data_IF_351094300374
#
_entry.id   IF_351094300374
#
_cell.length_a   1.000
_cell.length_b   1.000
_cell.length_c   1.000
_cell.angle_alpha   90.00
_cell.angle_beta   90.00
_cell.angle_gamma   90.00
#
_symmetry.space_group_name_H-M   'P 1'
#
loop_
_entity.id
_entity.type
_entity.pdbx_description
1 polymer ?
#
# COMPACT_ATOMS: atom_id res chain seq x y z
N UNK A 1 -12.29 -63.21 88.15
CA UNK A 1 -13.72 -63.68 88.30
C UNK A 1 -14.61 -63.08 87.09
N UNK A 2 -15.21 -64.46 86.40
CA UNK A 2 -15.71 -65.83 87.28
C UNK A 2 -15.56 -66.47 85.73
N UNK A 3 -15.23 -67.75 86.09
CA UNK A 3 -15.41 -69.07 85.36
C UNK A 3 -16.50 -69.01 84.89
N UNK A 4 -16.68 -69.81 83.13
CA UNK A 4 -17.22 -71.47 83.33
C UNK A 4 -16.83 -72.17 82.17
N UNK A 5 -16.91 -73.01 82.48
CA UNK A 5 -15.58 -74.55 81.72
C UNK A 5 -16.62 -75.12 81.34
N UNK A 6 -16.68 -76.70 80.60
CA UNK A 6 -16.55 -77.89 80.29
C UNK A 6 -17.55 -77.74 78.73
N UNK A 7 -16.98 -78.49 77.85
CA UNK A 7 -16.53 -80.33 78.41
C UNK A 7 -15.65 -80.33 76.45
N UNK A 8 -14.57 -81.18 76.91
CA UNK A 8 -13.72 -82.08 76.23
C UNK A 8 -14.90 -83.23 75.60
N UNK A 9 -14.80 -83.76 74.29
CA UNK A 9 -14.46 -84.87 73.77
C UNK A 9 -14.26 -85.35 72.61
N UNK A 10 -13.49 -85.88 72.94
CA UNK A 10 -12.15 -86.26 71.58
C UNK A 10 -12.89 -87.84 71.25
N UNK A 11 -12.99 -87.76 69.74
CA UNK A 11 -13.28 -89.02 68.90
C UNK A 11 -11.90 -89.44 68.10
N UNK A 12 -11.76 -90.58 68.65
CA UNK A 12 -10.42 -91.02 67.73
C UNK A 12 -11.24 -91.87 66.85
N UNK A 13 -10.81 -92.32 65.59
CA UNK A 13 -10.02 -92.75 64.34
C UNK A 13 -11.90 -93.54 63.46
N UNK A 14 -11.54 -93.18 62.16
CA UNK A 14 -11.94 -93.91 61.25
C UNK A 14 -10.82 -94.60 60.07
N UNK A 15 -9.56 -94.62 59.68
CA UNK A 15 -9.24 -94.61 57.98
C UNK A 15 -10.08 -95.45 57.73
N UNK A 16 -11.01 -95.16 56.59
CA UNK A 16 -11.51 -96.37 55.23
C UNK A 16 -11.30 -95.37 54.25
N UNK A 17 -10.35 -95.61 53.20
CA UNK A 17 -10.84 -96.35 52.24
C UNK A 17 -11.22 -95.77 51.17
N UNK A 18 -10.14 -95.82 50.11
CA UNK A 18 -10.15 -94.92 48.61
C UNK A 18 -11.16 -95.12 48.24
N UNK A 19 -11.84 -93.67 47.93
CA UNK A 19 -12.84 -93.48 46.32
C UNK A 19 -11.68 -92.90 45.69
N UNK A 20 -11.14 -92.83 44.66
CA UNK A 20 -10.16 -92.16 44.29
C UNK A 20 -11.34 -90.99 43.71
N UNK A 21 -11.06 -89.36 44.58
CA UNK A 21 -11.59 -88.57 44.08
C UNK A 21 -11.44 -88.47 42.68
N UNK A 22 -12.18 -88.86 42.22
CA UNK A 22 -12.60 -88.55 40.26
C UNK A 22 -12.79 -87.28 40.59
N UNK A 23 -12.72 -86.08 41.23
CA UNK A 23 -13.00 -84.23 40.63
C UNK A 23 -13.40 -84.87 38.93
N UNK A 24 -14.71 -84.98 38.52
CA UNK A 24 -14.70 -84.49 37.52
C UNK A 24 -14.85 -83.33 37.11
N UNK A 25 -13.24 -83.07 36.54
CA UNK A 25 -12.67 -81.87 36.37
C UNK A 25 -13.76 -81.03 35.32
N UNK A 26 -14.16 -80.54 35.55
CA UNK A 26 -15.73 -79.39 34.93
C UNK A 26 -14.54 -78.66 34.40
N UNK A 27 -15.23 -78.19 32.67
CA UNK A 27 -14.04 -78.05 31.97
C UNK A 27 -13.62 -76.55 32.40
N UNK A 28 -12.14 -76.65 32.06
CA UNK A 28 -11.21 -75.79 32.65
C UNK A 28 -12.04 -74.29 32.74
N UNK A 29 -11.66 -73.44 33.66
CA UNK A 29 -12.06 -71.96 33.57
C UNK A 29 -11.90 -71.10 32.40
N UNK A 30 -12.38 -70.54 32.16
CA UNK A 30 -11.84 -69.83 30.75
C UNK A 30 -10.96 -68.42 31.26
N UNK A 31 -11.07 -68.04 32.51
CA UNK A 31 -10.01 -67.47 32.88
C UNK A 31 -9.75 -67.32 34.17
N UNK A 32 -8.81 -66.81 34.98
CA UNK A 32 -8.41 -66.72 36.40
C UNK A 32 -8.53 -65.26 37.19
N UNK A 33 -8.29 -64.46 35.69
CA UNK A 33 -8.24 -62.56 36.08
C UNK A 33 -9.12 -62.34 34.97
N UNK A 34 -9.23 -60.84 35.03
CA UNK A 34 -10.11 -60.31 33.40
C UNK A 34 -8.73 -60.45 32.40
N UNK A 35 -7.48 -60.58 33.06
CA UNK A 35 -6.17 -59.77 32.37
C UNK A 35 -5.74 -61.37 31.31
N UNK A 36 -6.53 -62.73 31.35
CA UNK A 36 -6.41 -63.43 31.16
C UNK A 36 -7.35 -64.09 29.85
N UNK A 37 -8.19 -62.83 29.51
CA UNK A 37 -9.23 -62.86 28.64
C UNK A 37 -8.87 -62.80 27.85
N UNK A 38 -9.08 -62.99 26.08
CA UNK A 38 -8.67 -63.00 24.94
C UNK A 38 -9.84 -62.06 23.95
N UNK A 39 -11.00 -61.81 24.53
CA UNK A 39 -12.22 -60.87 24.07
C UNK A 39 -11.87 -59.57 23.23
N UNK A 40 -11.81 -59.07 22.59
CA UNK A 40 -11.69 -57.72 22.17
C UNK A 40 -12.53 -56.49 23.31
N UNK A 41 -11.44 -56.20 23.58
CA UNK A 41 -11.95 -54.96 24.81
C UNK A 41 -11.58 -53.64 24.14
N UNK A 42 -12.64 -52.96 23.85
CA UNK A 42 -11.84 -51.17 23.58
C UNK A 42 -11.79 -50.29 24.81
N UNK A 43 -11.79 -48.99 24.50
CA UNK A 43 -11.65 -48.07 25.54
C UNK A 43 -12.62 -47.92 26.43
N UNK A 44 -13.69 -48.42 25.72
CA UNK A 44 -15.26 -48.38 26.79
C UNK A 44 -16.18 -49.41 26.79
N UNK A 45 -15.02 -50.75 27.15
CA UNK A 45 -15.07 -51.67 27.87
C UNK A 45 -14.27 -52.38 28.51
N UNK A 46 -14.10 -52.51 29.76
CA UNK A 46 -12.97 -53.39 30.12
C UNK A 46 -13.48 -54.96 30.56
N UNK A 47 -12.66 -55.77 30.81
CA UNK A 47 -12.75 -56.87 30.87
C UNK A 47 -12.84 -57.37 32.02
N UNK A 48 -13.82 -58.71 31.85
CA UNK A 48 -14.11 -59.14 33.37
C UNK A 48 -13.51 -60.71 33.55
N UNK A 49 -13.69 -61.39 34.75
CA UNK A 49 -13.77 -62.18 34.92
C UNK A 49 -14.44 -63.01 35.98
N UNK A 50 -15.89 -63.14 35.73
CA UNK A 50 -16.56 -63.97 36.69
C UNK A 50 -17.04 -65.04 37.13
N UNK A 51 -16.89 -65.78 37.95
CA UNK A 51 -16.94 -67.29 38.08
C UNK A 51 -16.13 -68.40 37.21
N UNK A 52 -14.94 -67.70 36.94
CA UNK A 52 -14.30 -68.51 35.55
C UNK A 52 -15.07 -68.49 33.94
N UNK A 53 -15.63 -67.42 33.53
CA UNK A 53 -16.25 -66.61 32.73
C UNK A 53 -15.45 -65.56 32.24
N UNK A 54 -15.06 -65.23 30.71
CA UNK A 54 -15.00 -64.49 30.19
C UNK A 54 -15.70 -62.93 30.23
N UNK A 55 -15.77 -61.86 29.93
CA UNK A 55 -17.30 -61.07 30.18
C UNK A 55 -16.36 -59.47 29.90
N UNK A 56 -16.96 -59.08 29.60
CA UNK A 56 -17.11 -57.40 29.43
C UNK A 56 -17.80 -56.61 30.41
N UNK A 57 -17.86 -55.38 31.10
CA UNK A 57 -18.44 -54.57 31.06
C UNK A 57 -18.19 -53.10 30.83
N UNK A 58 -19.19 -52.11 30.54
CA UNK A 58 -19.33 -51.24 29.40
C UNK A 58 -19.02 -50.04 30.69
N UNK A 59 -18.04 -49.32 29.98
CA UNK A 59 -17.95 -48.07 30.52
C UNK A 59 -18.99 -46.97 30.55
N UNK A 60 -19.45 -46.29 32.05
CA UNK A 60 -20.41 -45.17 31.64
C UNK A 60 -20.84 -44.70 30.79
N UNK A 61 -21.64 -44.17 30.27
CA UNK A 61 -22.51 -43.10 29.11
C UNK A 61 -21.56 -42.02 29.06
N UNK A 62 -21.02 -40.89 28.42
CA UNK A 62 -20.10 -40.29 28.18
C UNK A 62 -18.46 -40.19 29.07
N UNK A 63 -18.09 -41.09 29.30
CA UNK A 63 -16.63 -41.42 30.20
C UNK A 63 -16.01 -41.17 28.47
N UNK A 64 -15.13 -40.31 28.73
CA UNK A 64 -13.83 -39.56 27.71
C UNK A 64 -12.72 -40.55 27.56
N UNK A 65 -12.28 -40.55 26.11
CA UNK A 65 -11.19 -41.57 25.72
C UNK A 65 -9.65 -40.55 25.63
N UNK A 66 -9.53 -41.19 26.04
CA UNK A 66 -8.05 -40.71 25.79
C UNK A 66 -7.07 -40.04 25.02
N UNK A 67 -7.66 -40.89 23.81
CA UNK A 67 -7.50 -39.87 22.30
C UNK A 67 -8.55 -39.19 21.49
N UNK A 68 -8.27 -37.86 21.98
CA UNK A 68 -9.49 -36.86 21.53
C UNK A 68 -8.83 -36.49 20.50
N UNK A 69 -9.41 -35.68 19.38
CA UNK A 69 -9.00 -34.91 17.68
C UNK A 69 -9.54 -33.37 18.50
N UNK A 70 -8.26 -32.42 18.29
CA UNK A 70 -8.64 -31.21 18.86
C UNK A 70 -9.17 -30.49 17.65
N UNK A 71 -10.10 -29.82 18.50
CA UNK A 71 -10.12 -28.46 17.38
C UNK A 71 -11.52 -29.19 16.14
N UNK A 72 -12.19 -29.92 16.45
CA UNK A 72 -12.62 -30.39 15.66
C UNK A 72 -14.36 -30.72 16.22
N UNK A 73 -14.50 -29.92 16.83
CA UNK A 73 -16.12 -29.36 17.49
C UNK A 73 -16.80 -30.76 18.07
N UNK A 74 -15.96 -31.74 18.86
CA UNK A 74 -16.55 -33.36 18.55
C UNK A 74 -15.76 -33.58 20.02
N UNK A 75 -16.08 -34.65 21.23
CA UNK A 75 -15.67 -35.07 21.83
C UNK A 75 -15.89 -36.62 21.56
N UNK A 76 -14.82 -37.89 21.53
CA UNK A 76 -15.09 -39.31 21.56
C UNK A 76 -15.68 -39.36 22.56
N UNK A 77 -16.94 -40.22 22.87
CA UNK A 77 -17.04 -40.50 24.29
C UNK A 77 -17.76 -41.88 24.08
N UNK A 78 -17.77 -42.44 25.63
CA UNK A 78 -18.53 -44.12 25.38
C UNK A 78 -20.07 -43.87 25.94
N UNK A 79 -21.06 -44.52 25.00
CA UNK A 79 -22.26 -44.47 24.78
C UNK A 79 -22.85 -45.36 25.98
N UNK A 80 -22.72 -46.16 27.23
CA UNK A 80 -22.83 -46.98 27.89
C UNK A 80 -23.12 -48.55 27.36
N UNK A 81 -23.09 -48.45 26.13
CA UNK A 81 -23.18 -49.97 25.55
C UNK A 81 -21.92 -50.56 25.00
N UNK A 82 -21.34 -49.98 25.14
CA UNK A 82 -19.82 -50.52 25.26
C UNK A 82 -18.91 -49.91 23.36
N UNK A 83 -19.87 -48.90 22.63
CA UNK A 83 -19.47 -48.37 21.97
C UNK A 83 -18.83 -46.75 21.73
N UNK A 84 -18.33 -46.37 20.99
CA UNK A 84 -17.48 -44.81 20.94
C UNK A 84 -19.04 -44.38 19.85
N UNK A 85 -19.28 -43.25 20.75
CA UNK A 85 -19.74 -42.02 20.44
C UNK A 85 -19.17 -40.69 20.45
N UNK A 86 -19.35 -39.92 19.52
CA UNK A 86 -19.11 -38.95 18.97
C UNK A 86 -19.87 -37.85 19.35
N UNK A 87 -19.81 -37.11 20.44
CA UNK A 87 -20.90 -35.65 20.63
C UNK A 87 -20.12 -34.87 20.47
N UNK A 88 -20.82 -33.46 20.23
CA UNK A 88 -20.64 -32.44 20.03
C UNK A 88 -20.28 -31.70 21.41
N UNK A 89 -19.09 -30.75 21.26
CA UNK A 89 -18.62 -30.48 22.03
C UNK A 89 -17.87 -29.24 21.15
N UNK A 90 -18.70 -28.22 22.21
CA UNK A 90 -18.41 -26.51 21.51
C UNK A 90 -17.48 -25.97 22.12
N UNK A 91 -16.21 -26.10 23.34
CA UNK A 91 -15.25 -25.47 23.69
C UNK A 91 -14.31 -26.09 23.12
N UNK A 92 -14.33 -27.39 21.94
CA UNK A 92 -13.14 -27.85 21.14
C UNK A 92 -13.43 -27.17 19.59
N UNK A 93 -13.04 -25.78 19.79
CA UNK A 93 -12.89 -24.91 18.93
C UNK A 93 -11.15 -25.13 18.05
N UNK A 94 -11.63 -25.06 16.47
CA UNK A 94 -10.96 -24.61 15.54
C UNK A 94 -9.29 -23.82 16.18
N UNK A 95 -8.28 -24.14 15.72
CA UNK A 95 -7.09 -23.34 15.99
C UNK A 95 -6.66 -23.08 14.90
N UNK A 96 -6.41 -22.30 13.51
CA UNK A 96 -6.01 -22.46 12.76
C UNK A 96 -4.45 -21.38 13.18
N UNK A 97 -4.34 -20.26 14.40
CA UNK A 97 -2.98 -19.75 14.25
C UNK A 97 -3.40 -18.28 14.32
N UNK A 98 -4.45 -18.11 13.49
CA UNK A 98 -4.62 -17.00 12.78
C UNK A 98 -5.40 -15.80 13.67
N UNK A 99 -5.05 -14.66 14.09
CA UNK A 99 -5.62 -13.67 14.82
C UNK A 99 -6.86 -13.00 14.31
N UNK A 100 -6.95 -13.21 13.22
CA UNK A 100 -8.06 -12.46 12.23
C UNK A 100 -9.25 -13.21 11.44
N UNK A 101 -8.95 -14.27 12.36
CA UNK A 101 -9.93 -15.24 12.52
C UNK A 101 -10.89 -15.42 13.93
N UNK A 102 -12.27 -15.43 13.97
CA UNK A 102 -12.96 -15.94 15.48
C UNK A 102 -13.74 -16.89 15.36
N UNK A 103 -13.24 -18.42 15.93
CA UNK A 103 -12.92 -19.70 15.63
C UNK A 103 -14.35 -20.14 16.58
N UNK A 104 -15.11 -21.11 16.24
CA UNK A 104 -16.53 -21.53 16.08
C UNK A 104 -16.85 -22.66 16.16
N UNK A 105 -17.86 -23.27 16.77
CA UNK A 105 -18.70 -24.59 16.42
C UNK A 105 -19.80 -24.46 15.76
N UNK A 106 -20.20 -24.41 14.71
CA UNK A 106 -21.41 -24.52 14.10
C UNK A 106 -22.35 -25.85 13.85
N UNK A 107 -22.78 -26.14 14.45
CA UNK A 107 -23.27 -28.12 14.26
C UNK A 107 -22.78 -28.95 14.38
N UNK A 108 -22.06 -28.81 15.34
CA UNK A 108 -20.41 -29.78 15.57
C UNK A 108 -19.66 -29.78 14.21
N UNK A 109 -19.41 -28.94 13.37
CA UNK A 109 -19.02 -28.22 12.48
C UNK A 109 -17.87 -27.62 12.85
N UNK A 110 -16.45 -27.32 12.79
CA UNK A 110 -15.49 -26.36 12.77
C UNK A 110 -15.73 -25.29 12.04
N UNK A 111 -15.80 -24.01 12.30
CA UNK A 111 -16.11 -22.48 11.55
C UNK A 111 -15.47 -21.47 11.89
N UNK A 112 -14.19 -21.02 11.35
CA UNK A 112 -13.87 -20.50 11.54
C UNK A 112 -13.65 -18.92 10.42
N UNK A 113 -14.63 -17.89 11.33
CA UNK A 113 -14.92 -16.56 10.33
C UNK A 113 -14.05 -15.64 10.68
N UNK A 114 -14.06 -14.66 8.83
CA UNK A 114 -13.47 -13.26 9.37
C UNK A 114 -13.91 -12.69 10.58
N UNK A 115 -12.35 -12.07 11.09
CA UNK A 115 -12.99 -11.13 12.07
C UNK A 115 -12.84 -10.00 11.30
N UNK A 116 -13.80 -8.62 11.70
CA UNK A 116 -13.33 -7.71 11.33
C UNK A 116 -12.34 -7.09 10.73
N UNK A 117 -12.46 -6.07 9.83
CA UNK A 117 -11.53 -5.29 9.45
C UNK A 117 -11.03 -4.07 10.49
N UNK A 118 -9.50 -4.03 10.76
CA UNK A 118 -9.03 -3.09 11.52
C UNK A 118 -9.02 -3.65 12.86
N UNK A 119 -9.35 -4.51 13.54
CA UNK A 119 -8.75 -5.20 14.35
C UNK A 119 -7.78 -5.98 14.61
N UNK A 120 -6.82 -5.75 15.66
CA UNK A 120 -5.59 -5.93 15.81
C UNK A 120 -5.21 -6.91 15.98
N UNK A 121 -4.11 -7.06 14.91
CA UNK A 121 -3.33 -8.78 14.29
C UNK A 121 -2.27 -8.85 15.23
N UNK A 122 -2.63 -9.08 16.59
CA UNK A 122 -1.18 -9.92 17.77
C UNK A 122 -0.76 -11.00 17.23
N UNK A 123 0.48 -11.14 17.29
CA UNK A 123 1.59 -12.43 16.88
C UNK A 123 1.69 -13.31 15.63
N UNK A 124 1.22 -12.22 14.58
CA UNK A 124 1.37 -12.73 13.19
C UNK A 124 2.68 -11.96 13.16
N UNK A 125 3.43 -12.50 11.75
CA UNK A 125 4.96 -11.83 11.08
C UNK A 125 4.45 -10.89 10.13
N UNK A 126 2.82 -11.40 9.51
CA UNK A 126 2.90 -10.39 8.70
C UNK A 126 1.73 -9.29 8.19
N UNK A 127 1.69 -8.50 9.55
CA UNK A 127 0.70 -7.97 9.77
C UNK A 127 0.35 -7.11 11.22
N UNK A 128 -0.01 -6.37 11.59
CA UNK A 128 -0.77 -5.35 12.72
C UNK A 128 -1.98 -5.69 12.84
N UNK A 129 -2.76 -5.28 11.68
CA UNK A 129 -4.47 -5.00 11.60
C UNK A 129 -5.15 -6.51 10.39
N UNK A 130 -6.42 -6.53 11.09
CA UNK A 130 -6.78 -7.80 9.92
C UNK A 130 -7.56 -6.90 9.04
N UNK A 131 -7.85 -7.77 7.48
CA UNK A 131 -8.05 -6.75 6.62
C UNK A 131 -10.14 -7.35 6.36
N UNK A 132 -10.82 -7.66 7.43
CA UNK A 132 -11.80 -7.99 7.18
C UNK A 132 -12.29 -9.60 6.33
N UNK A 133 -11.10 -9.71 5.77
CA UNK A 133 -11.42 -11.17 4.61
C UNK A 133 -10.82 -12.05 5.58
N UNK A 134 -10.31 -11.88 6.56
CA UNK A 134 -9.05 -12.93 7.95
C UNK A 134 -7.81 -12.75 7.74
N UNK A 135 -7.60 -11.86 6.53
CA UNK A 135 -5.83 -11.43 6.65
C UNK A 135 -5.58 -10.74 7.18
N UNK A 136 -3.88 -11.05 7.95
CA UNK A 136 -3.51 -10.10 8.86
C UNK A 136 -2.42 -9.38 7.80
N UNK A 137 -2.71 -7.48 7.89
CA UNK A 137 -2.31 -7.42 6.91
C UNK A 137 -1.19 -5.69 7.51
N UNK A 138 -0.61 -5.55 7.15
CA UNK A 138 0.18 -4.18 7.86
C UNK A 138 -0.83 -2.83 7.69
N UNK A 139 -1.68 -2.33 7.33
CA UNK A 139 -2.54 -1.77 6.97
C UNK A 139 -3.88 -1.49 6.33
N UNK A 140 -4.78 -0.66 6.91
CA UNK A 140 -5.62 -0.59 6.21
C UNK A 140 -6.27 1.08 5.91
N UNK A 141 -5.51 2.00 6.18
CA UNK A 141 -5.27 3.32 5.97
C UNK A 141 -4.21 3.26 6.51
N UNK A 142 -3.91 4.92 5.67
CA UNK A 142 -2.36 5.66 6.15
C UNK A 142 -1.59 5.97 7.55
N UNK A 143 -2.85 6.20 8.08
CA UNK A 143 -2.62 6.37 9.79
C UNK A 143 -2.01 5.23 10.25
N UNK A 144 -2.51 3.56 9.77
CA UNK A 144 -1.72 2.10 9.86
C UNK A 144 -0.04 2.14 10.17
N UNK A 145 0.40 3.37 9.23
CA UNK A 145 1.78 3.28 9.05
C UNK A 145 2.90 4.09 9.94
N UNK A 146 3.44 4.28 10.12
CA UNK A 146 4.46 4.80 11.49
C UNK A 146 5.20 5.35 10.46
N UNK A 147 5.35 5.37 9.18
CA UNK A 147 5.77 6.08 8.21
C UNK A 147 5.44 5.48 6.73
N UNK A 148 4.68 6.48 6.05
CA UNK A 148 4.52 5.57 4.42
C UNK A 148 3.34 5.71 4.33
N UNK A 149 2.07 5.06 3.41
CA UNK A 149 0.96 5.29 3.33
C UNK A 149 0.31 3.60 2.89
N UNK A 150 -0.36 3.48 2.92
CA UNK A 150 -0.83 2.48 2.48
C UNK A 150 -1.81 1.82 1.34
N UNK A 151 -0.46 0.68 0.54
CA UNK A 151 -1.04 0.68 -0.17
C UNK A 151 -1.12 -1.11 -0.81
N UNK A 152 -2.32 -1.35 -1.16
CA UNK A 152 -2.54 -3.30 -1.34
C UNK A 152 -2.30 -3.33 -0.08
N UNK A 153 -2.63 -3.39 1.14
CA UNK A 153 -2.49 -3.28 2.40
C UNK A 153 -1.25 -3.58 3.08
N UNK A 154 -0.31 -2.83 2.65
CA UNK A 154 0.93 -2.90 3.04
C UNK A 154 1.59 -1.76 3.23
N UNK A 155 2.59 -1.32 3.76
CA UNK A 155 3.13 0.12 4.17
C UNK A 155 3.90 0.08 3.39
N UNK A 156 3.93 0.95 2.87
CA UNK A 156 5.34 1.82 1.47
C UNK A 156 5.53 2.61 1.96
N UNK A 157 7.11 3.43 2.14
CA UNK A 157 7.44 4.33 2.97
C UNK A 157 7.57 5.03 1.64
N UNK A 158 7.21 6.92 2.05
CA UNK A 158 7.59 7.86 1.47
C UNK A 158 9.06 8.21 1.31
N UNK A 159 9.81 7.37 0.14
CA UNK A 159 10.65 7.96 -0.35
C UNK A 159 10.92 8.32 -1.58
N UNK A 160 11.66 9.33 -1.78
CA UNK A 160 11.68 10.03 -3.34
C UNK A 160 12.69 8.66 -4.20
N UNK A 161 11.91 8.50 -5.29
CA UNK A 161 12.25 7.48 -6.65
C UNK A 161 11.43 6.24 -6.04
N UNK A 162 10.69 6.25 -5.31
CA UNK A 162 9.68 4.91 -5.22
C UNK A 162 8.71 4.96 -6.41
N UNK A 163 8.65 5.78 -7.51
CA UNK A 163 7.61 5.97 -9.19
C UNK A 163 6.47 6.23 -8.72
N UNK A 164 5.88 6.97 -7.79
CA UNK A 164 4.68 7.42 -7.55
C UNK A 164 4.71 8.67 -6.59
N UNK A 165 4.45 9.88 -7.05
CA UNK A 165 4.15 11.19 -6.27
C UNK A 165 3.87 10.95 -4.90
N UNK A 166 3.97 10.71 -4.19
CA UNK A 166 3.20 10.91 -2.61
C UNK A 166 2.78 12.44 -2.06
N UNK A 167 2.35 12.22 -0.78
CA UNK A 167 1.70 13.22 -0.18
C UNK A 167 3.08 14.16 0.62
N UNK A 168 3.02 15.12 -0.07
CA UNK A 168 4.24 16.24 0.34
C UNK A 168 5.77 16.23 -0.37
N UNK A 169 5.49 14.93 -1.97
CA UNK A 169 6.10 15.49 -2.51
C UNK A 169 6.01 16.15 -4.10
N UNK A 170 6.64 16.82 -4.77
CA UNK A 170 6.66 18.06 -5.81
C UNK A 170 6.72 16.85 -7.41
N UNK A 171 7.43 16.05 -6.51
CA UNK A 171 7.78 14.89 -8.20
C UNK A 171 8.69 13.92 -7.45
N UNK A 172 8.87 12.67 -7.99
CA UNK A 172 9.35 11.29 -8.06
C UNK A 172 10.05 10.85 -9.20
N UNK A 173 11.54 10.89 -8.92
CA UNK A 173 12.52 10.33 -10.05
C UNK A 173 12.29 11.05 -11.04
N UNK A 174 12.17 10.80 -12.04
CA UNK A 174 11.59 11.19 -13.47
C UNK A 174 9.58 11.38 -13.56
N UNK A 175 9.04 10.93 -12.35
CA UNK A 175 7.77 11.97 -12.58
C UNK A 175 7.66 13.29 -12.00
N UNK A 176 7.19 14.18 -13.30
CA UNK A 176 7.58 15.53 -12.48
C UNK A 176 6.07 16.21 -12.37
N UNK A 177 4.93 15.54 -12.15
CA UNK A 177 3.71 15.96 -12.08
C UNK A 177 3.15 16.91 -12.95
N UNK A 178 3.55 16.70 -14.47
CA UNK A 178 3.83 17.40 -15.33
C UNK A 178 4.46 18.85 -15.66
N UNK A 179 5.16 18.96 -14.67
CA UNK A 179 5.75 20.24 -14.33
C UNK A 179 6.92 19.72 -15.35
N UNK A 180 7.47 21.51 -15.60
CA UNK A 180 8.85 22.08 -16.37
C UNK A 180 9.44 22.94 -16.25
N UNK A 181 10.25 23.25 -16.36
CA UNK A 181 11.10 24.39 -16.05
C UNK A 181 10.49 25.91 -16.49
N UNK A 182 9.09 25.48 -17.90
CA UNK A 182 8.53 26.54 -18.20
C UNK A 182 6.94 27.05 -17.31
N UNK A 183 6.65 25.87 -16.74
CA UNK A 183 5.68 25.92 -15.79
C UNK A 183 6.10 26.00 -14.23
N UNK A 184 7.82 26.63 -14.03
CA UNK A 184 7.88 27.04 -12.94
C UNK A 184 8.70 28.48 -12.98
N UNK A 185 8.38 28.76 -14.24
CA UNK A 185 8.72 30.16 -14.36
C UNK A 185 9.75 30.48 -15.11
N UNK A 186 10.57 29.51 -15.64
CA UNK A 186 11.74 29.70 -16.37
C UNK A 186 11.57 29.27 -17.72
N UNK A 187 12.39 30.38 -18.78
CA UNK A 187 12.58 29.94 -20.09
C UNK A 187 12.20 28.87 -20.69
N UNK A 188 13.01 28.29 -20.70
CA UNK A 188 13.33 26.53 -20.86
C UNK A 188 14.51 25.96 -20.19
N UNK A 189 14.84 24.58 -20.88
CA UNK A 189 15.89 23.88 -19.81
C UNK A 189 15.13 22.36 -19.20
N UNK A 190 16.25 21.82 -18.36
CA UNK A 190 15.79 20.44 -18.01
C UNK A 190 15.48 20.57 -16.49
N UNK A 191 14.11 20.41 -16.41
CA UNK A 191 13.17 20.17 -14.90
C UNK A 191 13.78 18.65 -14.54
N UNK A 192 14.61 18.51 -13.38
CA UNK A 192 14.63 16.99 -12.34
C UNK A 192 14.25 17.02 -10.98
N UNK A 193 13.98 15.58 -10.73
CA UNK A 193 13.43 15.97 -9.48
C UNK A 193 14.73 15.22 -8.59
N UNK A 194 14.87 16.44 -7.13
CA UNK A 194 16.09 16.24 -6.45
C UNK A 194 15.62 14.77 -5.58
N UNK A 195 16.75 14.35 -4.75
CA UNK A 195 16.31 13.35 -3.31
C UNK A 195 15.67 13.53 -2.79
N UNK A 196 15.25 14.76 -2.21
CA UNK A 196 14.22 14.94 -1.24
C UNK A 196 12.84 15.60 -2.19
N UNK A 197 12.71 15.21 -3.17
CA UNK A 197 11.25 15.02 -3.78
C UNK A 197 11.03 16.49 -4.16
N UNK A 198 12.06 17.20 -4.66
CA UNK A 198 11.41 18.79 -4.96
C UNK A 198 12.20 18.82 -6.33
N UNK A 199 11.61 19.79 -6.89
CA UNK A 199 12.04 20.39 -8.55
C UNK A 199 13.49 21.06 -8.15
N UNK A 200 14.30 20.21 -8.89
CA UNK A 200 15.41 20.72 -9.14
C UNK A 200 15.36 21.90 -10.37
N UNK A 201 15.42 23.23 -10.27
CA UNK A 201 15.60 23.68 -11.19
C UNK A 201 17.33 24.77 -11.47
N UNK A 202 17.89 23.82 -11.48
CA UNK A 202 19.68 24.32 -11.57
C UNK A 202 20.29 23.87 -13.29
N UNK A 203 19.29 23.26 -13.83
CA UNK A 203 19.71 22.71 -15.65
C UNK A 203 18.34 23.82 -16.42
N UNK A 204 17.23 23.84 -15.32
CA UNK A 204 16.65 25.74 -15.90
C UNK A 204 17.06 26.70 -16.16
N UNK A 205 16.62 27.40 -17.43
CA UNK A 205 17.27 28.47 -18.23
C UNK A 205 16.75 29.70 -17.43
N UNK A 206 17.15 30.46 -16.55
CA UNK A 206 16.55 31.60 -16.23
C UNK A 206 15.55 32.71 -17.76
N UNK A 207 14.66 32.51 -17.26
CA UNK A 207 13.88 34.11 -17.93
C UNK A 207 14.51 35.13 -18.06
N UNK A 208 15.26 35.97 -19.69
CA UNK A 208 15.84 36.87 -19.60
C UNK A 208 15.29 38.44 -18.73
N UNK A 209 15.38 38.72 -18.18
CA UNK A 209 14.96 39.81 -17.13
C UNK A 209 15.37 41.33 -17.62
N UNK A 210 14.57 41.62 -18.44
CA UNK A 210 14.24 42.89 -19.15
C UNK A 210 14.62 44.02 -17.82
N UNK A 211 15.83 45.05 -17.93
CA UNK A 211 15.84 45.67 -16.93
C UNK A 211 17.28 45.52 -16.01
N UNK A 212 17.60 44.36 -15.88
CA UNK A 212 18.62 43.71 -15.45
C UNK A 212 20.20 44.62 -15.53
N UNK A 213 20.21 45.38 -16.67
CA UNK A 213 21.93 45.61 -17.22
C UNK A 213 22.89 44.95 -17.81
N UNK A 214 22.33 43.99 -18.47
CA UNK A 214 22.65 43.25 -19.25
C UNK A 214 21.88 42.54 -20.13
N UNK A 215 22.36 42.68 -21.48
CA UNK A 215 21.56 42.38 -22.84
C UNK A 215 21.98 40.60 -22.89
N UNK A 216 20.56 39.53 -22.32
CA UNK A 216 20.62 38.30 -22.32
C UNK A 216 20.50 37.75 -23.65
N UNK A 217 20.49 36.56 -23.98
CA UNK A 217 19.75 36.07 -25.18
C UNK A 217 18.61 35.91 -25.20
N UNK A 218 18.33 36.81 -26.67
CA UNK A 218 16.77 36.80 -27.09
C UNK A 218 16.23 38.07 -26.99
N UNK A 219 17.12 39.04 -26.07
CA UNK A 219 16.63 40.83 -25.65
C UNK A 219 17.58 41.65 -26.92
N UNK A 220 16.78 42.51 -27.21
CA UNK A 220 17.05 43.42 -28.32
C UNK A 220 18.33 44.87 -27.46
N UNK A 221 17.89 44.85 -26.17
CA UNK A 221 17.97 45.97 -25.59
C UNK A 221 18.20 45.05 -23.89
N UNK A 222 18.80 45.90 -22.90
CA UNK A 222 18.04 46.01 -21.69
C UNK A 222 18.44 47.20 -20.87
N UNK A 223 17.20 48.22 -20.63
CA UNK A 223 17.23 49.30 -20.12
C UNK A 223 18.46 50.43 -21.15
N UNK A 224 19.42 50.72 -20.70
CA UNK A 224 20.39 51.39 -21.20
C UNK A 224 21.18 50.95 -22.25
N UNK A 225 20.90 49.79 -22.06
CA UNK A 225 22.26 49.06 -22.58
C UNK A 225 21.39 48.71 -23.74
N UNK A 226 21.59 50.05 -25.23
CA UNK A 226 20.81 49.29 -26.53
C UNK A 226 21.85 48.67 -27.23
N UNK A 227 22.74 47.64 -26.73
CA UNK A 227 23.53 46.87 -28.20
C UNK A 227 24.43 48.20 -28.54
N UNK A 228 24.62 48.91 -28.59
CA UNK A 228 25.36 50.49 -29.56
C UNK A 228 24.18 50.71 -30.54
N UNK A 229 23.09 49.84 -30.54
CA UNK A 229 21.82 50.71 -31.88
C UNK A 229 21.43 52.38 -30.82
N UNK A 230 21.04 52.94 -32.08
CA UNK A 230 20.64 54.44 -31.97
C UNK A 230 19.12 54.54 -32.92
N UNK A 231 18.66 55.49 -32.82
CA UNK A 231 17.80 56.12 -33.98
C UNK A 231 18.62 55.88 -35.25
N UNK A 232 19.42 56.33 -35.08
CA UNK A 232 20.69 56.75 -36.39
C UNK A 232 20.64 55.16 -37.57
N UNK A 233 21.09 54.05 -36.60
CA UNK A 233 21.47 52.88 -37.22
C UNK A 233 20.34 51.84 -37.28
N UNK A 234 19.37 52.24 -36.66
CA UNK A 234 17.51 51.69 -36.91
C UNK A 234 17.12 52.60 -37.95
N UNK A 235 17.38 53.82 -38.63
CA UNK A 235 17.35 54.06 -40.11
C UNK A 235 16.63 55.12 -39.98
N UNK A 236 16.47 55.85 -39.07
CA UNK A 236 15.64 57.52 -38.81
C UNK A 236 17.09 58.34 -38.65
N UNK A 237 16.72 59.66 -38.91
CA UNK A 237 17.38 60.44 -39.17
C UNK A 237 17.70 61.25 -37.58
N UNK A 238 17.41 60.88 -36.77
CA UNK A 238 17.40 61.53 -35.58
C UNK A 238 17.10 61.16 -33.79
N UNK A 239 17.02 61.49 -33.12
CA UNK A 239 16.10 60.92 -31.77
C UNK A 239 16.71 60.17 -30.75
N UNK A 240 15.95 59.68 -29.79
CA UNK A 240 16.27 58.80 -28.74
C UNK A 240 15.63 57.34 -28.85
N UNK A 241 16.29 56.71 -29.33
CA UNK A 241 16.26 54.97 -29.19
C UNK A 241 15.72 54.64 -27.50
N UNK A 242 15.01 53.79 -27.26
CA UNK A 242 15.00 53.62 -25.96
C UNK A 242 14.83 51.96 -26.01
N UNK A 243 14.60 51.64 -24.92
CA UNK A 243 14.49 49.99 -24.28
C UNK A 243 12.86 49.84 -23.53
N UNK A 244 12.07 49.02 -24.33
CA UNK A 244 11.13 48.85 -23.79
C UNK A 244 11.04 47.83 -22.37
N UNK A 245 10.04 47.64 -21.55
CA UNK A 245 9.89 47.14 -20.28
C UNK A 245 10.18 45.10 -21.10
N UNK A 246 9.83 45.31 -22.35
CA UNK A 246 9.47 43.81 -23.47
C UNK A 246 10.78 43.49 -24.02
N UNK A 247 11.65 44.53 -23.43
CA UNK A 247 14.03 44.40 -24.27
C UNK A 247 13.54 44.10 -25.58
N UNK A 248 12.61 45.08 -25.96
CA UNK A 248 12.27 45.53 -27.95
C UNK A 248 12.67 46.86 -27.75
N UNK A 249 13.31 47.10 -28.84
CA UNK A 249 13.77 48.47 -29.07
C UNK A 249 12.46 49.54 -29.40
N UNK A 250 12.01 50.67 -28.17
CA UNK A 250 11.22 51.53 -28.87
C UNK A 250 11.67 52.73 -29.31
N UNK A 251 10.82 52.86 -30.90
CA UNK A 251 11.41 53.63 -31.96
C UNK A 251 10.94 55.20 -31.98
N UNK A 252 9.80 54.99 -30.29
CA UNK A 252 8.65 56.30 -29.99
C UNK A 252 9.63 57.60 -30.26
N UNK A 253 10.46 57.80 -29.92
CA UNK A 253 11.19 58.96 -29.63
C UNK A 253 12.53 59.02 -30.88
N UNK A 254 12.38 58.76 -31.85
CA UNK A 254 12.92 58.73 -33.30
C UNK A 254 11.96 59.46 -33.93
N UNK A 255 13.35 60.59 -34.94
CA UNK A 255 12.48 61.34 -35.99
C UNK A 255 13.25 60.57 -36.82
N UNK A 256 11.72 60.25 -38.17
CA UNK A 256 11.85 60.02 -39.42
C UNK A 256 12.81 60.51 -40.33
N UNK A 257 13.74 59.88 -41.03
CA UNK A 257 14.14 60.63 -42.01
C UNK A 257 13.55 61.14 -42.84
N UNK A 258 13.61 62.33 -43.58
CA UNK A 258 13.13 62.99 -44.35
C UNK A 258 13.48 62.44 -45.57
N UNK A 259 12.11 61.63 -46.38
CA UNK A 259 11.84 60.67 -47.38
C UNK A 259 10.98 61.43 -48.09
N UNK A 260 11.49 61.79 -49.68
CA UNK A 260 10.66 62.50 -50.50
C UNK A 260 9.94 61.10 -51.09
N UNK A 261 8.60 61.89 -51.19
CA UNK A 261 7.15 61.41 -51.48
C UNK A 261 6.19 61.20 -50.00
N UNK A 262 6.49 61.42 -49.29
CA UNK A 262 6.09 61.72 -47.96
C UNK A 262 4.05 62.32 -47.59
N UNK A 263 4.40 63.23 -48.42
CA UNK A 263 3.73 64.26 -48.69
C UNK A 263 3.98 65.77 -48.58
N UNK A 264 5.28 65.75 -47.67
CA UNK A 264 5.52 66.92 -46.80
C UNK A 264 7.01 67.26 -47.51
N UNK A 265 7.17 68.73 -48.24
CA UNK A 265 8.54 69.44 -47.59
C UNK A 265 9.62 69.04 -46.88
N UNK A 266 10.18 67.96 -46.28
CA UNK A 266 10.97 68.27 -45.09
C UNK A 266 12.32 68.68 -45.17
N UNK A 267 13.26 69.02 -44.42
CA UNK A 267 14.32 70.01 -43.97
C UNK A 267 15.55 69.62 -45.17
N UNK A 268 15.57 70.00 -46.40
CA UNK A 268 16.61 69.56 -47.09
C UNK A 268 16.13 69.10 -48.41
N UNK A 269 14.47 69.01 -48.43
CA UNK A 269 14.35 68.49 -49.92
C UNK A 269 13.84 69.95 -50.66
N UNK A 270 13.97 69.64 -51.84
CA UNK A 270 12.74 71.12 -52.54
C UNK A 270 11.83 71.03 -52.90
N UNK A 271 11.04 70.16 -52.97
CA UNK A 271 9.93 69.17 -52.74
C UNK A 271 9.36 67.88 -53.07
N UNK A 272 8.57 67.05 -52.22
CA UNK A 272 7.94 66.24 -52.01
C UNK A 272 6.63 65.82 -52.92
N UNK A 273 7.04 65.01 -53.87
CA UNK A 273 5.05 64.45 -54.28
C UNK A 273 5.23 65.62 -55.04
N UNK A 274 3.91 66.42 -54.80
CA UNK A 274 2.80 67.29 -55.84
C UNK A 274 3.06 68.64 -55.18
N UNK A 275 3.39 68.15 -53.88
CA UNK A 275 3.97 69.81 -52.51
C UNK A 275 5.68 70.18 -53.93
N UNK A 276 5.70 70.99 -53.98
CA UNK A 276 6.75 72.01 -55.08
C UNK A 276 7.44 72.47 -53.80
N UNK A 277 6.56 73.28 -52.84
CA UNK A 277 6.88 74.30 -51.91
C UNK A 277 7.23 75.36 -52.20
N UNK A 278 5.64 75.82 -53.22
CA UNK A 278 5.59 76.74 -53.70
C UNK A 278 6.55 77.50 -54.96
N UNK A 279 7.41 76.22 -55.48
CA UNK A 279 8.10 76.23 -56.93
C UNK A 279 6.98 75.90 -58.20
N UNK A 280 7.74 76.79 -59.47
CA UNK A 280 6.77 76.99 -60.38
C UNK A 280 8.08 76.76 -61.87
N UNK A 281 7.61 76.62 -63.01
CA UNK A 281 9.06 76.84 -63.88
C UNK A 281 9.14 78.21 -63.67
N UNK A 282 8.06 79.20 -63.61
CA UNK A 282 8.46 81.01 -63.71
C UNK A 282 9.20 81.37 -62.46
N UNK A 283 9.12 80.55 -61.15
CA UNK A 283 9.59 80.99 -60.34
C UNK A 283 11.74 80.52 -60.67
N UNK A 284 11.54 79.16 -61.13
CA UNK A 284 12.58 79.04 -61.92
C UNK A 284 13.20 79.65 -62.81
N UNK A 285 12.21 80.16 -63.31
CA UNK A 285 13.73 81.46 -64.79
C UNK A 285 13.05 80.98 -66.31
N UNK A 286 12.33 79.61 -66.20
CA UNK A 286 11.66 79.27 -67.76
C UNK A 286 10.18 79.93 -67.65
N UNK A 287 10.21 80.17 -69.05
CA UNK A 287 9.04 80.78 -69.44
C UNK A 287 7.56 80.38 -69.45
N UNK A 288 7.65 78.76 -69.76
CA UNK A 288 6.55 77.89 -69.23
C UNK A 288 6.81 76.52 -68.67
N UNK A 289 5.98 75.41 -68.64
CA UNK A 289 6.29 74.21 -68.47
C UNK A 289 5.21 73.47 -67.03
N UNK A 290 5.19 72.76 -66.51
CA UNK A 290 5.24 71.81 -65.47
C UNK A 290 6.38 71.32 -64.55
N UNK A 291 6.58 71.27 -63.45
CA UNK A 291 7.29 71.04 -62.38
C UNK A 291 6.69 69.65 -62.33
N UNK A 292 7.82 68.63 -62.09
CA UNK A 292 7.57 67.51 -60.81
C UNK A 292 8.12 67.25 -60.33
N UNK A 293 7.93 66.76 -59.12
CA UNK A 293 8.71 66.26 -58.13
C UNK A 293 9.65 64.82 -58.48
N UNK A 294 11.02 64.56 -58.15
CA UNK A 294 11.81 63.28 -58.91
C UNK A 294 12.17 62.87 -57.43
N UNK A 295 11.99 61.57 -56.93
CA UNK A 295 12.92 61.22 -56.11
C UNK A 295 14.63 60.74 -56.24
#
# INVERSE_FOLDING_TARGET
>A
MTRRAWLLSMLTVASAGGAGCSVELGPLPECVSAATCTNPATECQTRTCIEGRCGVVNMPDHTLLAAQVSGDCKALVCDGHGAIASVAEGSDLPDDANPCTEESCESSNPVSTPTAAGVACLGSATGRVCDGSGSCVECLAPTDCSTGRCIENRCVVLTCGNGAIDQGEACDGTDLAGQSCTTQGFASGVLTCKPGCTFDTTACVAVPTCGNGAIDQGEACDGTDLAGQSCLTQGFASGALTCSPTCTFDSTGCVAAPSCGNGAVDQGEDCDGTDLAGESCLTQGFASGALTCSP
#
